data_IF_371191609527
#
_entry.id   IF_371191609527
#
_cell.length_a   1.000
_cell.length_b   1.000
_cell.length_c   1.000
_cell.angle_alpha   90.00
_cell.angle_beta   90.00
_cell.angle_gamma   90.00
#
_symmetry.space_group_name_H-M   'P 1'
#
loop_
_entity.id
_entity.type
_entity.pdbx_description
1 polymer ?
#
# COMPACT_ATOMS: atom_id res chain seq x y z
N UNK A 1 51.12 -3.93 41.90
CA UNK A 1 50.98 -3.66 40.25
C UNK A 1 49.85 -4.42 40.16
N UNK A 2 49.59 -5.78 40.25
CA UNK A 2 48.08 -6.07 40.33
C UNK A 2 46.91 -5.91 40.60
N UNK A 3 46.76 -5.01 41.99
CA UNK A 3 45.57 -4.10 42.27
C UNK A 3 45.06 -2.87 41.18
N UNK A 4 46.13 -2.42 40.51
CA UNK A 4 45.85 -1.61 39.38
C UNK A 4 45.40 -2.17 38.12
N UNK A 5 45.85 -2.96 37.68
CA UNK A 5 45.63 -4.06 35.98
C UNK A 5 43.97 -4.06 36.96
N UNK A 6 43.68 -4.79 37.67
CA UNK A 6 42.36 -5.23 38.51
C UNK A 6 40.99 -4.14 38.00
N UNK A 7 41.98 -2.77 38.30
CA UNK A 7 41.21 -1.61 38.58
C UNK A 7 40.79 -1.42 36.91
N UNK A 8 42.03 -1.02 35.96
CA UNK A 8 42.09 -0.78 34.70
C UNK A 8 41.18 -1.53 34.31
N UNK A 9 40.72 -2.76 33.77
CA UNK A 9 40.10 -3.96 33.66
C UNK A 9 38.45 -3.62 34.18
N UNK A 10 38.15 -3.20 35.11
CA UNK A 10 36.84 -3.31 35.71
C UNK A 10 36.37 -2.00 35.02
N UNK A 11 37.04 -1.15 35.25
CA UNK A 11 36.71 0.25 34.25
C UNK A 11 36.51 -0.02 32.81
N UNK A 12 37.22 -0.58 31.89
CA UNK A 12 37.49 -1.18 30.82
C UNK A 12 35.48 -1.77 30.71
N UNK A 13 36.08 -2.89 31.67
CA UNK A 13 34.42 -3.54 31.45
C UNK A 13 33.20 -2.72 31.67
N UNK A 14 33.19 -1.61 32.48
CA UNK A 14 32.21 -0.78 32.50
C UNK A 14 32.16 0.21 31.65
N UNK A 15 32.83 0.55 30.99
CA UNK A 15 33.14 1.24 29.90
C UNK A 15 32.06 0.49 28.47
N UNK A 16 32.82 -0.82 28.62
CA UNK A 16 31.71 -1.86 27.30
C UNK A 16 30.78 -1.96 27.58
N UNK A 17 29.98 -1.85 29.68
CA UNK A 17 28.99 -2.21 29.36
C UNK A 17 27.68 -0.79 29.19
N UNK A 18 28.65 0.37 29.26
CA UNK A 18 27.82 1.59 28.78
C UNK A 18 28.22 1.78 27.06
N UNK A 19 28.45 0.90 26.18
CA UNK A 19 28.97 0.61 25.00
C UNK A 19 29.55 2.19 24.81
N UNK A 20 30.64 2.36 25.26
CA UNK A 20 31.62 3.63 25.41
C UNK A 20 32.26 3.23 24.32
N UNK A 21 32.89 3.52 23.35
CA UNK A 21 33.93 3.44 21.79
C UNK A 21 35.34 4.19 22.80
N UNK A 22 36.00 3.26 22.96
CA UNK A 22 37.23 3.06 23.54
C UNK A 22 38.18 2.67 22.64
N UNK A 23 39.71 2.60 22.96
CA UNK A 23 40.38 1.46 22.17
C UNK A 23 40.51 0.41 23.34
N UNK A 24 39.42 -0.80 23.08
CA UNK A 24 39.65 -1.61 24.00
C UNK A 24 40.98 -2.30 24.28
N UNK A 25 41.79 -2.95 22.80
CA UNK A 25 42.42 -3.54 22.17
C UNK A 25 43.73 -3.01 22.84
N UNK A 26 44.09 -1.98 23.50
CA UNK A 26 45.66 -1.62 24.14
C UNK A 26 44.88 -1.82 25.34
N UNK A 27 43.73 -2.63 26.02
CA UNK A 27 43.83 -3.03 27.14
C UNK A 27 43.98 -5.10 27.18
N UNK A 28 42.84 -5.13 26.52
CA UNK A 28 43.04 -6.94 26.01
C UNK A 28 42.25 -6.97 24.91
N UNK A 29 42.66 -7.60 23.78
CA UNK A 29 42.26 -8.31 22.87
C UNK A 29 40.48 -8.86 22.86
N UNK A 30 40.22 -9.38 24.20
CA UNK A 30 39.09 -10.18 24.41
C UNK A 30 38.28 -9.29 24.81
N UNK A 31 38.83 -8.28 25.48
CA UNK A 31 37.63 -6.79 25.53
C UNK A 31 37.14 -6.19 24.22
N UNK A 32 38.27 -6.12 23.28
CA UNK A 32 37.84 -5.36 21.76
C UNK A 32 36.97 -6.14 21.19
N UNK A 33 37.14 -7.52 21.39
CA UNK A 33 36.10 -8.73 20.63
C UNK A 33 34.68 -8.58 21.26
N UNK A 34 34.88 -8.51 22.85
CA UNK A 34 33.59 -8.29 23.29
C UNK A 34 32.80 -7.47 23.15
N UNK A 35 33.21 -6.31 22.89
CA UNK A 35 32.80 -4.94 21.98
C UNK A 35 32.55 -4.75 21.16
N UNK A 36 33.32 -5.25 20.27
CA UNK A 36 32.69 -5.76 18.22
C UNK A 36 31.18 -6.45 18.42
N UNK A 37 31.28 -7.57 19.21
CA UNK A 37 30.29 -8.22 19.68
C UNK A 37 28.90 -7.98 20.02
N UNK A 38 29.04 -7.26 20.91
CA UNK A 38 27.75 -6.15 21.42
C UNK A 38 27.12 -5.21 20.91
N UNK A 39 28.62 -4.50 19.65
CA UNK A 39 28.13 -3.47 18.96
C UNK A 39 27.50 -3.94 17.28
N UNK A 40 27.89 -5.64 17.71
CA UNK A 40 27.37 -5.96 16.07
C UNK A 40 25.96 -6.40 17.02
N UNK A 41 25.74 -6.79 17.60
CA UNK A 41 24.70 -7.17 18.28
C UNK A 41 23.57 -6.39 18.57
N UNK A 42 23.87 -4.94 18.76
CA UNK A 42 23.19 -3.35 18.60
C UNK A 42 22.48 -2.97 17.02
N UNK A 43 23.64 -3.48 16.03
CA UNK A 43 23.41 -3.03 14.58
C UNK A 43 22.08 -4.17 13.72
N UNK A 44 21.99 -5.37 14.59
CA UNK A 44 21.34 -6.45 14.33
C UNK A 44 19.83 -6.17 14.85
N UNK A 45 19.92 -5.52 15.66
CA UNK A 45 18.58 -4.97 16.47
C UNK A 45 17.92 -3.93 15.57
N UNK A 46 18.96 -2.62 15.77
CA UNK A 46 18.38 -1.86 14.61
C UNK A 46 17.95 -2.17 13.47
N UNK A 47 19.02 -3.46 12.57
CA UNK A 47 18.36 -3.38 11.25
C UNK A 47 16.66 -4.24 11.70
N UNK A 48 16.64 -5.32 12.77
CA UNK A 48 14.97 -5.83 12.83
C UNK A 48 14.36 -4.71 13.31
N UNK A 49 14.09 -3.61 13.83
CA UNK A 49 13.48 -2.83 14.30
C UNK A 49 13.15 -2.17 13.05
N UNK A 50 14.16 -1.79 12.23
CA UNK A 50 13.88 -1.10 10.45
C UNK A 50 13.32 -2.31 9.63
N UNK A 51 12.80 -3.51 9.55
CA UNK A 51 12.31 -4.32 8.92
C UNK A 51 11.24 -4.42 9.37
N UNK A 52 11.29 -4.39 10.73
CA UNK A 52 9.37 -4.46 11.51
C UNK A 52 9.29 -3.11 11.40
N UNK A 53 9.63 -1.93 11.28
CA UNK A 53 8.91 -0.63 11.17
C UNK A 53 9.02 -0.15 9.24
N UNK A 54 9.32 -0.61 8.77
CA UNK A 54 9.11 -0.86 7.28
C UNK A 54 7.76 -1.98 7.22
N UNK A 55 7.34 -2.95 7.81
CA UNK A 55 6.32 -4.26 7.59
C UNK A 55 5.08 -3.06 8.29
N UNK A 56 5.24 -2.54 9.25
CA UNK A 56 4.02 -1.65 9.91
C UNK A 56 3.75 -0.88 8.75
N UNK A 57 4.34 -0.41 8.68
CA UNK A 57 4.17 1.30 7.31
C UNK A 57 3.67 0.43 6.15
N UNK A 58 4.15 -0.63 5.61
CA UNK A 58 3.29 -1.00 4.90
C UNK A 58 2.08 -1.77 4.92
N UNK A 59 1.82 -2.29 6.17
CA UNK A 59 0.41 -2.54 6.44
C UNK A 59 -0.58 -1.59 6.80
N UNK A 60 -0.32 -0.67 7.55
CA UNK A 60 -1.16 0.64 7.46
C UNK A 60 -1.64 1.40 6.09
N UNK A 61 -0.27 1.22 4.85
CA UNK A 61 -1.01 1.98 4.04
C UNK A 61 -1.95 0.70 3.10
N UNK A 62 -1.42 -0.17 3.38
CA UNK A 62 -2.25 -1.11 2.84
C UNK A 62 -3.77 -1.06 3.41
N UNK A 63 -4.41 -1.08 4.73
CA UNK A 63 -4.90 -1.36 5.26
C UNK A 63 -6.00 -0.07 5.20
N UNK A 64 -5.34 1.34 4.61
CA UNK A 64 -6.00 2.75 4.36
C UNK A 64 -6.57 2.15 3.08
N UNK A 65 -5.25 1.88 2.11
CA UNK A 65 -5.62 1.33 0.46
C UNK A 65 -6.71 0.45 0.50
N UNK A 66 -7.01 -0.19 1.02
CA UNK A 66 -8.66 -1.67 1.23
C UNK A 66 -9.36 -0.61 1.29
N UNK A 67 -9.28 0.26 2.29
CA UNK A 67 -10.28 0.71 2.83
C UNK A 67 -10.90 2.10 2.37
N UNK A 68 -10.03 2.58 1.25
CA UNK A 68 -10.01 3.78 0.36
C UNK A 68 -10.90 2.50 -1.08
N UNK A 69 -10.32 1.22 -1.16
CA UNK A 69 -11.02 0.74 -2.45
C UNK A 69 -12.29 -0.07 -2.20
N UNK A 70 -12.65 -0.46 -0.71
CA UNK A 70 -13.90 -0.60 -0.53
C UNK A 70 -14.95 0.72 -0.44
N UNK A 71 -14.33 1.80 -0.25
CA UNK A 71 -15.37 3.01 -0.48
C UNK A 71 -15.47 3.13 -1.75
N UNK A 72 -15.03 3.20 -3.09
CA UNK A 72 -14.79 3.60 -4.09
C UNK A 72 -15.66 2.14 -4.78
N UNK A 73 -15.95 0.64 -4.43
CA UNK A 73 -16.44 -0.09 -4.44
C UNK A 73 -18.23 -0.13 -4.19
N UNK A 74 -17.93 0.41 -2.73
CA UNK A 74 -19.68 0.92 -2.79
C UNK A 74 -19.97 1.62 -3.64
N UNK A 75 -19.38 2.76 -4.12
CA UNK A 75 -20.10 3.79 -4.74
C UNK A 75 -20.19 3.66 -5.90
N UNK A 76 -18.82 2.08 -6.70
CA UNK A 76 -19.17 1.64 -7.89
C UNK A 76 -20.81 0.42 -8.18
N UNK A 77 -20.85 0.27 -6.67
CA UNK A 77 -21.84 -0.48 -6.79
C UNK A 77 -23.18 -0.19 -6.89
N UNK A 78 -23.31 1.16 -6.40
CA UNK A 78 -24.47 2.19 -5.79
C UNK A 78 -24.73 2.58 -7.65
N UNK A 79 -23.30 3.22 -8.27
CA UNK A 79 -23.72 3.70 -9.42
C UNK A 79 -24.33 2.66 -10.57
N UNK A 80 -24.04 1.41 -10.50
CA UNK A 80 -23.85 0.11 -11.48
C UNK A 80 -25.72 -0.10 -10.74
N UNK A 81 -26.22 -0.20 -9.57
CA UNK A 81 -27.62 0.27 -9.53
C UNK A 81 -28.41 0.73 -10.14
N UNK A 82 -27.74 2.61 -9.86
CA UNK A 82 -28.54 3.21 -10.38
C UNK A 82 -28.70 3.27 -11.93
N UNK A 83 -27.61 2.97 -12.78
CA UNK A 83 -27.59 2.54 -13.50
C UNK A 83 -28.73 1.39 -14.54
N UNK A 84 -28.73 0.39 -13.38
CA UNK A 84 -29.63 -1.09 -13.89
C UNK A 84 -31.34 -0.06 -13.64
N UNK A 85 -30.90 0.68 -12.60
CA UNK A 85 -32.78 1.49 -12.37
C UNK A 85 -32.67 2.27 -13.37
N UNK A 86 -32.20 2.94 -13.81
CA UNK A 86 -32.61 4.18 -15.45
C UNK A 86 -32.27 3.22 -16.46
N UNK A 87 -31.82 1.74 -16.75
CA UNK A 87 -32.29 0.84 -17.83
C UNK A 87 -33.78 0.19 -17.81
N UNK A 88 -34.01 0.01 -16.69
CA UNK A 88 -35.29 -0.70 -16.34
C UNK A 88 -36.85 0.27 -16.69
N UNK A 89 -36.20 1.42 -16.39
CA UNK A 89 -36.94 2.55 -16.62
C UNK A 89 -37.37 2.64 -18.17
N UNK A 90 -35.86 2.72 -18.52
CA UNK A 90 -36.40 3.06 -20.07
C UNK A 90 -36.96 1.87 -20.72
N UNK A 91 -36.81 0.28 -19.90
CA UNK A 91 -37.67 -0.98 -20.95
C UNK A 91 -39.25 -0.63 -20.52
N UNK A 92 -39.70 0.04 -19.85
CA UNK A 92 -40.86 0.41 -19.06
C UNK A 92 -41.62 1.04 -20.12
N UNK A 93 -40.58 2.17 -20.94
CA UNK A 93 -41.05 2.97 -21.86
C UNK A 93 -40.78 2.80 -22.85
N UNK A 94 -39.67 2.04 -23.21
CA UNK A 94 -39.82 0.98 -24.34
C UNK A 94 -41.09 0.08 -24.75
N UNK A 95 -41.57 -0.40 -23.56
CA UNK A 95 -42.78 -1.25 -23.85
C UNK A 95 -43.94 -0.84 -24.00
N UNK A 96 -43.86 0.72 -23.26
CA UNK A 96 -45.07 1.19 -23.94
C UNK A 96 -45.34 1.80 -25.38
N UNK A 97 -43.94 2.14 -25.67
CA UNK A 97 -44.07 3.15 -27.28
C UNK A 97 -44.29 1.53 -27.87
N UNK A 98 -43.80 0.31 -27.66
CA UNK A 98 -44.17 -0.57 -28.71
C UNK A 98 -45.54 -0.87 -28.73
N UNK A 99 -46.62 -0.77 -27.49
CA UNK A 99 -47.56 -0.99 -27.66
C UNK A 99 -48.55 0.09 -28.28
N UNK A 100 -48.03 1.26 -28.48
CA UNK A 100 -48.54 2.53 -28.77
C UNK A 100 -48.56 2.20 -30.81
N UNK A 101 -46.99 1.88 -30.69
CA UNK A 101 -46.64 1.21 -32.49
C UNK A 101 -47.65 0.01 -33.12
N UNK A 102 -48.11 -1.23 -32.28
CA UNK A 102 -48.99 -2.08 -32.66
C UNK A 102 -50.24 -1.45 -32.39
N UNK A 103 -50.75 -0.36 -31.77
CA UNK A 103 -52.60 0.52 -31.71
C UNK A 103 -52.29 1.53 -33.16
N UNK A 104 -51.19 2.07 -33.29
CA UNK A 104 -50.79 2.35 -34.64
C UNK A 104 -50.74 1.96 -35.98
N UNK A 105 -50.46 1.04 -35.62
CA UNK A 105 -50.04 -0.21 -36.87
C UNK A 105 -52.02 -0.31 -37.50
N UNK A 106 -52.95 -0.65 -36.27
CA UNK A 106 -54.22 -0.61 -37.49
C UNK A 106 -54.79 0.42 -38.32
N UNK A 107 -54.22 1.68 -38.39
CA UNK A 107 -54.03 2.52 -39.64
C UNK A 107 -53.23 2.67 -40.69
N UNK A 108 -53.67 2.01 -41.27
CA UNK A 108 -52.88 1.27 -42.76
C UNK A 108 -52.62 2.25 -43.95
N UNK A 109 -52.71 3.50 -43.67
CA UNK A 109 -52.14 4.65 -44.87
C UNK A 109 -51.08 5.60 -44.23
N UNK A 110 -50.68 5.16 -42.98
CA UNK A 110 -49.67 6.36 -42.68
C UNK A 110 -48.24 5.43 -42.63
N UNK A 111 -48.18 4.21 -42.73
CA UNK A 111 -47.26 3.10 -41.51
C UNK A 111 -46.04 3.48 -42.33
N UNK A 112 -45.59 4.05 -43.84
CA UNK A 112 -44.47 3.66 -44.49
C UNK A 112 -43.67 5.15 -43.96
N UNK A 113 -44.02 6.35 -43.26
CA UNK A 113 -43.31 7.34 -43.34
C UNK A 113 -42.85 6.58 -41.67
N UNK A 114 -44.08 6.26 -40.80
CA UNK A 114 -43.72 5.95 -39.50
C UNK A 114 -42.61 4.81 -39.29
N UNK A 115 -42.79 3.80 -39.86
CA UNK A 115 -41.77 3.08 -40.25
C UNK A 115 -40.32 3.35 -40.86
N UNK A 116 -40.42 4.33 -41.62
CA UNK A 116 -39.07 4.64 -42.00
C UNK A 116 -38.44 5.91 -41.43
N UNK A 117 -39.06 6.40 -40.00
CA UNK A 117 -38.82 7.60 -39.33
C UNK A 117 -38.13 6.39 -38.06
N UNK A 118 -38.71 5.07 -37.39
CA UNK A 118 -38.29 4.21 -36.54
C UNK A 118 -37.23 3.46 -36.70
N UNK A 119 -36.71 3.68 -38.39
CA UNK A 119 -35.57 2.74 -38.60
C UNK A 119 -34.61 3.49 -38.87
N UNK A 120 -34.57 5.17 -38.75
CA UNK A 120 -33.76 6.01 -38.43
C UNK A 120 -33.20 5.96 -37.14
N UNK A 121 -34.36 5.92 -36.30
CA UNK A 121 -33.98 5.64 -34.58
C UNK A 121 -33.49 4.36 -34.54
N UNK A 122 -33.38 2.98 -34.87
CA UNK A 122 -32.66 2.34 -34.75
C UNK A 122 -31.57 2.33 -34.95
N UNK A 123 -31.19 3.07 -36.01
CA UNK A 123 -29.86 3.26 -36.80
C UNK A 123 -29.03 4.30 -35.53
N UNK A 124 -29.18 5.55 -34.97
CA UNK A 124 -29.02 6.18 -34.19
C UNK A 124 -28.21 5.32 -33.33
N UNK A 125 -29.09 4.66 -33.09
CA UNK A 125 -29.08 3.55 -31.41
C UNK A 125 -28.01 2.21 -31.68
N UNK A 126 -27.67 1.78 -32.77
CA UNK A 126 -26.34 1.40 -33.15
C UNK A 126 -24.89 2.28 -33.29
N UNK A 127 -25.35 2.98 -33.58
CA UNK A 127 -24.14 4.41 -33.79
C UNK A 127 -23.78 4.63 -32.17
N UNK A 128 -25.15 4.78 -31.43
CA UNK A 128 -24.67 5.42 -30.44
C UNK A 128 -24.28 4.20 -29.27
N UNK A 129 -24.06 3.13 -29.68
CA UNK A 129 -24.24 1.89 -28.75
C UNK A 129 -22.74 1.67 -29.37
N UNK A 130 -21.94 1.77 -30.48
CA UNK A 130 -20.51 2.05 -31.59
C UNK A 130 -19.86 3.15 -30.47
N UNK A 131 -20.24 3.71 -29.95
CA UNK A 131 -19.56 4.97 -29.41
C UNK A 131 -19.34 4.92 -27.59
N UNK A 132 -20.67 4.12 -26.94
CA UNK A 132 -20.25 3.35 -25.79
C UNK A 132 -19.07 2.12 -25.97
N UNK A 133 -18.98 1.56 -27.18
CA UNK A 133 -18.04 0.18 -27.10
C UNK A 133 -16.89 0.68 -26.99
N UNK A 134 -16.90 1.71 -27.74
CA UNK A 134 -15.76 2.37 -28.01
C UNK A 134 -14.84 2.80 -26.00
N UNK A 135 -15.72 3.82 -25.71
CA UNK A 135 -15.07 3.84 -24.51
C UNK A 135 -14.83 2.76 -23.94
N UNK A 136 -15.57 1.75 -23.55
CA UNK A 136 -15.09 0.59 -23.03
C UNK A 136 -13.90 0.15 -23.37
N UNK A 137 -14.08 -0.15 -24.62
CA UNK A 137 -12.21 -0.17 -25.38
C UNK A 137 -10.71 0.83 -24.94
N UNK A 138 -11.43 1.91 -24.31
CA UNK A 138 -10.39 2.68 -23.99
C UNK A 138 -10.13 2.17 -22.30
N UNK A 139 -11.34 2.59 -21.42
CA UNK A 139 -10.96 1.51 -20.11
C UNK A 139 -10.34 0.66 -19.83
N UNK A 140 -10.64 -0.28 -21.21
CA UNK A 140 -10.14 -1.78 -20.71
C UNK A 140 -8.18 -1.86 -21.50
N UNK A 141 -7.91 -0.61 -22.43
CA UNK A 141 -6.86 -0.24 -22.74
C UNK A 141 -5.93 0.35 -21.03
N UNK A 142 -6.16 1.32 -20.28
CA UNK A 142 -6.23 1.65 -19.37
C UNK A 142 -5.70 1.17 -17.85
N UNK A 143 -6.74 0.07 -18.10
CA UNK A 143 -6.67 -1.13 -17.06
C UNK A 143 -5.49 -2.17 -17.26
N UNK A 144 -5.41 -2.49 -18.82
CA UNK A 144 -3.85 -2.90 -19.05
C UNK A 144 -2.40 -2.49 -19.02
N UNK A 145 -2.84 -1.06 -19.35
CA UNK A 145 -1.60 -0.01 -19.29
C UNK A 145 -1.24 -0.42 -17.54
N UNK A 146 -2.20 -0.37 -17.00
CA UNK A 146 -1.95 0.09 -15.23
C UNK A 146 -1.44 -1.37 -14.62
N UNK A 147 -1.91 -2.50 -15.23
CA UNK A 147 -2.03 -3.57 -14.96
C UNK A 147 -0.23 -4.03 -15.20
N UNK A 148 0.24 -3.96 -16.55
CA UNK A 148 1.41 -3.90 -17.30
C UNK A 148 2.35 -3.04 -16.52
N UNK A 149 1.79 -2.10 -15.94
CA UNK A 149 3.13 -0.98 -14.73
C UNK A 149 3.32 -1.74 -13.23
N UNK A 150 2.05 -2.29 -12.97
CA UNK A 150 1.80 -3.10 -11.88
C UNK A 150 2.80 -4.39 -12.15
N UNK A 151 3.31 -5.30 -13.22
CA UNK A 151 3.79 -6.09 -13.36
C UNK A 151 5.19 -5.91 -13.67
N UNK A 152 5.75 -4.66 -13.80
CA UNK A 152 7.05 -3.87 -13.46
C UNK A 152 7.57 -3.75 -12.41
N UNK A 153 6.48 -3.34 -11.19
CA UNK A 153 6.80 -3.09 -10.24
C UNK A 153 6.91 -4.29 -9.20
N UNK A 154 6.30 -5.16 -9.91
CA UNK A 154 6.76 -6.45 -9.31
C UNK A 154 8.04 -7.26 -9.39
N UNK A 155 8.54 -7.05 -10.94
CA UNK A 155 9.95 -7.68 -11.48
C UNK A 155 10.79 -6.92 -10.69
N UNK A 156 10.47 -5.25 -10.05
CA UNK A 156 11.13 -4.52 -9.49
C UNK A 156 11.24 -4.80 -7.95
N UNK A 157 10.17 -5.21 -7.59
CA UNK A 157 10.05 -5.90 -6.18
C UNK A 157 11.11 -7.20 -5.77
N UNK A 158 11.12 -7.98 -7.31
CA UNK A 158 11.62 -9.65 -7.36
C UNK A 158 13.33 -9.05 -7.13
N UNK A 159 14.05 -8.08 -7.73
CA UNK A 159 15.02 -7.03 -7.78
C UNK A 159 15.85 -6.82 -6.27
N UNK A 160 14.31 -6.07 -6.00
CA UNK A 160 15.18 -5.71 -4.52
C UNK A 160 15.30 -7.39 -3.20
N UNK A 161 14.08 -8.11 -3.59
CA UNK A 161 14.01 -9.44 -2.79
C UNK A 161 15.42 -10.36 -3.22
N UNK A 162 16.16 -10.51 -4.69
CA UNK A 162 17.31 -11.13 -4.68
C UNK A 162 18.20 -10.41 -3.95
N UNK A 163 18.60 -9.06 -3.90
CA UNK A 163 19.28 -8.14 -3.30
C UNK A 163 19.18 -8.38 -2.01
N UNK A 164 18.10 -8.61 -1.41
CA UNK A 164 18.05 -9.08 0.21
C UNK A 164 18.95 -10.63 0.19
N UNK A 165 18.52 -11.37 -0.28
CA UNK A 165 18.88 -12.43 -0.34
C UNK A 165 20.79 -12.32 -0.58
N UNK A 166 21.53 -11.74 -1.36
CA UNK A 166 22.56 -11.35 -1.20
C UNK A 166 22.98 -11.25 0.08
N UNK A 167 22.31 -9.90 0.81
CA UNK A 167 22.93 -9.23 2.15
C UNK A 167 22.74 -10.09 2.95
N UNK A 168 21.40 -11.39 2.94
CA UNK A 168 21.41 -12.38 3.88
C UNK A 168 22.58 -13.59 4.14
N UNK A 169 22.80 -13.68 2.83
CA UNK A 169 24.49 -14.71 2.58
C UNK A 169 25.25 -13.89 2.64
N UNK A 170 25.52 -12.50 2.83
CA UNK A 170 26.74 -11.95 3.27
C UNK A 170 26.48 -12.39 4.37
N UNK A 171 25.67 -11.54 5.50
CA UNK A 171 25.86 -11.74 6.70
C UNK A 171 25.82 -13.10 7.66
N UNK A 172 25.46 -14.35 6.83
CA UNK A 172 25.80 -15.39 7.33
C UNK A 172 27.09 -15.98 6.71
N UNK A 173 27.74 -15.83 5.68
CA UNK A 173 29.25 -15.74 6.07
C UNK A 173 30.23 -15.52 6.82
N UNK A 174 29.47 -14.13 7.37
CA UNK A 174 30.31 -13.08 8.13
C UNK A 174 29.78 -13.93 9.57
N UNK A 175 28.93 -14.06 9.90
CA UNK A 175 28.38 -14.77 11.04
C UNK A 175 29.66 -16.21 11.16
N UNK A 176 29.68 -17.05 10.09
CA UNK A 176 30.03 -18.06 10.33
C UNK A 176 31.81 -18.22 10.29
N UNK A 177 32.00 -16.95 9.61
CA UNK A 177 33.81 -16.72 9.91
C UNK A 177 34.17 -15.98 11.32
N UNK A 178 32.83 -15.79 12.15
CA UNK A 178 33.30 -15.00 13.44
C UNK A 178 32.91 -15.96 14.28
N UNK A 179 32.27 -17.40 14.32
CA UNK A 179 32.22 -18.28 14.91
C UNK A 179 33.16 -19.16 14.51
N UNK A 180 33.74 -19.06 13.36
CA UNK A 180 35.65 -20.10 13.50
C UNK A 180 36.64 -19.02 14.15
N UNK A 181 36.35 -17.65 14.16
CA UNK A 181 37.73 -16.82 14.79
C UNK A 181 37.09 -17.13 16.23
N UNK A 182 35.80 -17.17 16.76
CA UNK A 182 35.91 -17.22 18.26
C UNK A 182 35.89 -18.92 18.78
N UNK A 183 35.57 -19.50 18.08
CA UNK A 183 36.27 -21.02 18.34
C UNK A 183 37.83 -21.40 18.42
N UNK A 184 38.68 -20.45 17.61
CA UNK A 184 40.02 -20.58 17.39
C UNK A 184 40.72 -19.87 18.43
N UNK A 185 39.43 -18.63 18.85
CA UNK A 185 40.34 -17.66 20.32
C UNK A 185 39.76 -18.70 21.85
N UNK A 186 38.68 -19.16 21.77
CA UNK A 186 38.21 -20.37 22.15
C UNK A 186 39.22 -21.26 22.96
N UNK A 187 39.87 -22.04 21.85
CA UNK A 187 41.13 -23.16 22.11
C UNK A 187 42.47 -22.44 22.99
N UNK A 188 43.00 -21.53 21.55
CA UNK A 188 44.26 -20.61 22.09
C UNK A 188 43.95 -19.93 23.74
N UNK A 189 42.58 -19.77 24.12
CA UNK A 189 42.19 -19.39 25.73
C UNK A 189 42.20 -20.46 26.62
N UNK A 190 42.05 -21.64 25.89
CA UNK A 190 41.97 -22.63 26.98
C UNK A 190 43.62 -23.02 26.72
N UNK A 191 44.45 -22.84 25.92
CA UNK A 191 45.50 -23.27 25.70
C UNK A 191 46.57 -22.44 27.13
N UNK A 192 46.25 -21.59 27.22
CA UNK A 192 46.43 -19.87 28.15
C UNK A 192 46.14 -20.41 29.79
N UNK A 193 45.64 -21.36 30.29
CA UNK A 193 45.37 -22.28 30.94
C UNK A 193 44.53 -20.86 32.31
N UNK A 194 45.07 -20.93 33.32
CA UNK A 194 44.57 -19.80 34.59
C UNK A 194 44.60 -18.33 33.70
N UNK A 195 45.40 -17.46 33.02
CA UNK A 195 45.19 -16.66 32.80
C UNK A 195 44.83 -15.94 31.43
N UNK A 196 44.09 -17.80 30.53
CA UNK A 196 43.06 -17.60 29.65
C UNK A 196 41.33 -17.50 29.98
N UNK A 197 41.23 -17.86 31.13
CA UNK A 197 39.69 -18.11 31.86
C UNK A 197 38.67 -16.81 31.13
N UNK A 198 39.04 -15.36 31.61
CA UNK A 198 38.16 -14.25 31.26
C UNK A 198 38.15 -13.93 29.54
N UNK A 199 39.18 -14.90 28.65
CA UNK A 199 39.01 -14.62 27.65
C UNK A 199 38.24 -15.99 26.55
N UNK A 200 38.46 -17.00 27.95
CA UNK A 200 37.46 -18.12 27.45
C UNK A 200 36.37 -17.86 27.35
N UNK A 201 35.77 -17.27 28.44
CA UNK A 201 34.14 -16.59 28.37
C UNK A 201 33.74 -15.84 27.31
N UNK A 202 34.61 -14.64 27.34
CA UNK A 202 34.40 -13.63 26.04
C UNK A 202 33.80 -14.22 24.48
N UNK A 203 35.56 -15.39 23.91
CA UNK A 203 35.66 -16.29 22.93
C UNK A 203 34.12 -17.22 23.12
N UNK A 204 33.47 -18.15 24.38
CA UNK A 204 32.31 -18.31 23.88
C UNK A 204 31.43 -17.71 23.79
N UNK A 205 31.06 -16.45 23.91
CA UNK A 205 29.92 -15.36 24.18
C UNK A 205 30.20 -14.85 22.63
N UNK A 206 31.43 -14.67 22.08
CA UNK A 206 31.00 -14.20 20.88
C UNK A 206 30.61 -15.46 19.84
N UNK A 207 30.68 -16.42 20.41
CA UNK A 207 31.08 -18.26 19.70
C UNK A 207 29.18 -18.07 19.32
N UNK A 208 28.06 -17.64 20.85
CA UNK A 208 27.08 -17.54 21.03
C UNK A 208 26.09 -16.63 19.55
N UNK A 209 27.16 -15.59 19.91
CA UNK A 209 26.86 -14.40 18.89
C UNK A 209 26.33 -14.15 17.87
N UNK A 210 27.59 -15.19 17.08
CA UNK A 210 27.49 -15.88 15.87
C UNK A 210 26.83 -16.84 15.41
N UNK A 211 26.54 -18.05 16.72
CA UNK A 211 25.71 -18.91 16.20
C UNK A 211 24.29 -18.35 16.36
N UNK A 212 23.84 -17.20 17.19
CA UNK A 212 22.47 -16.49 17.07
C UNK A 212 22.22 -15.82 15.84
N UNK A 213 23.31 -15.27 15.64
CA UNK A 213 23.10 -14.31 14.17
C UNK A 213 23.11 -15.44 12.90
N UNK A 214 24.00 -16.42 13.34
CA UNK A 214 23.08 -17.38 11.65
C UNK A 214 21.67 -18.27 11.86
N UNK A 215 21.17 -18.33 12.96
CA UNK A 215 20.21 -18.37 13.28
C UNK A 215 19.20 -17.37 12.87
N UNK A 216 19.18 -16.32 13.04
CA UNK A 216 18.24 -15.23 13.14
C UNK A 216 18.73 -15.11 11.20
N UNK A 217 19.69 -15.09 10.69
CA UNK A 217 19.33 -14.69 9.33
C UNK A 217 19.27 -16.30 8.52
N UNK A 218 19.04 -17.19 9.13
CA UNK A 218 18.35 -18.35 8.76
C UNK A 218 16.47 -18.15 8.50
N UNK A 219 16.19 -17.14 10.00
CA UNK A 219 14.60 -16.87 9.97
C UNK A 219 14.58 -15.64 8.91
N UNK A 220 14.99 -14.87 8.66
CA UNK A 220 15.27 -14.01 7.87
C UNK A 220 15.14 -14.27 6.06
N UNK A 221 15.88 -15.67 6.59
CA UNK A 221 15.79 -16.08 4.29
C UNK A 221 14.11 -16.70 4.65
N UNK A 222 14.06 -17.44 5.38
CA UNK A 222 12.73 -18.11 5.14
C UNK A 222 11.56 -16.88 5.04
N UNK A 223 11.76 -15.70 5.77
CA UNK A 223 10.52 -14.70 5.60
C UNK A 223 11.05 -14.03 4.29
N UNK A 224 11.86 -13.55 3.58
CA UNK A 224 12.57 -13.21 2.17
C UNK A 224 11.65 -14.25 1.43
N UNK A 225 11.97 -15.57 1.67
CA UNK A 225 11.10 -16.32 0.63
C UNK A 225 9.50 -16.40 0.82
N UNK A 226 9.02 -16.00 2.01
CA UNK A 226 7.58 -16.02 2.17
C UNK A 226 7.06 -14.45 1.09
N UNK A 227 8.15 -13.80 0.85
CA UNK A 227 7.40 -12.48 0.29
C UNK A 227 8.01 -12.89 -0.92
N UNK A 228 9.07 -13.64 -1.71
CA UNK A 228 8.98 -13.65 -2.95
C UNK A 228 7.91 -14.51 -3.08
N UNK A 229 7.38 -15.52 -2.78
CA UNK A 229 6.22 -16.64 -2.61
C UNK A 229 5.30 -15.75 -3.02
N UNK A 230 4.90 -14.89 -2.43
CA UNK A 230 3.92 -13.84 -2.40
C UNK A 230 3.47 -12.93 -3.49
N UNK A 231 5.28 -12.63 -3.76
CA UNK A 231 5.28 -11.45 -5.21
C UNK A 231 5.39 -12.45 -6.03
N UNK A 232 5.39 -13.36 -6.36
CA UNK A 232 5.48 -14.41 -7.47
C UNK A 232 3.48 -14.71 -7.69
N UNK A 233 3.14 -15.11 -6.73
CA UNK A 233 1.74 -15.09 -6.71
C UNK A 233 1.09 -13.77 -7.08
N UNK A 234 1.42 -13.04 -7.09
CA UNK A 234 1.09 -11.92 -7.30
C UNK A 234 1.00 -11.12 -8.54
N UNK A 235 2.65 -11.68 -8.93
CA UNK A 235 2.80 -11.20 -10.14
C UNK A 235 1.70 -12.25 -11.56
N UNK A 236 1.43 -13.53 -10.97
CA UNK A 236 0.85 -14.25 -11.53
C UNK A 236 -0.62 -14.24 -11.71
N UNK A 237 -1.22 -13.43 -10.53
CA UNK A 237 -2.79 -13.08 -10.54
C UNK A 237 -2.20 -11.51 -11.58
N UNK A 238 -1.29 -10.75 -11.82
CA UNK A 238 -1.59 -9.80 -12.33
C UNK A 238 -1.40 -10.07 -13.97
N UNK A 239 -0.62 -11.03 -14.20
CA UNK A 239 -0.86 -12.05 -15.39
C UNK A 239 -2.16 -12.42 -16.19
N UNK A 240 -3.21 -13.28 -15.25
CA UNK A 240 -4.32 -13.46 -15.47
C UNK A 240 -5.05 -12.69 -15.20
N UNK A 241 -5.39 -11.17 -14.68
CA UNK A 241 -5.56 -10.41 -14.93
C UNK A 241 -5.34 -9.87 -16.64
N UNK A 242 -4.13 -9.57 -16.58
CA UNK A 242 -4.11 -8.92 -18.55
C UNK A 242 -4.49 -9.92 -19.09
N UNK A 243 -4.98 -11.17 -18.96
CA UNK A 243 -5.05 -12.43 -20.05
C UNK A 243 -6.70 -12.12 -20.03
N UNK A 244 -7.39 -11.85 -19.05
CA UNK A 244 -8.85 -11.43 -19.13
C UNK A 244 -9.39 -10.16 -19.06
N UNK A 245 -8.46 -9.27 -19.34
CA UNK A 245 -8.67 -8.01 -19.91
C UNK A 245 -8.40 -8.25 -21.54
N UNK A 246 -7.36 -9.00 -22.06
CA UNK A 246 -7.03 -8.93 -23.57
C UNK A 246 -8.39 -10.00 -24.16
N UNK A 247 -9.19 -11.08 -23.49
CA UNK A 247 -10.50 -11.71 -23.34
C UNK A 247 -11.40 -10.69 -23.87
N UNK A 248 -11.23 -9.59 -22.85
CA UNK A 248 -12.35 -8.55 -22.92
C UNK A 248 -12.42 -7.97 -24.18
N UNK A 249 -11.12 -7.70 -24.46
CA UNK A 249 -11.13 -6.89 -25.99
C UNK A 249 -11.69 -7.74 -27.50
N UNK A 250 -11.34 -9.02 -27.11
CA UNK A 250 -11.97 -9.79 -27.78
C UNK A 250 -12.91 -10.07 -27.76
N UNK A 251 -13.94 -9.70 -26.89
CA UNK A 251 -14.95 -9.70 -26.62
C UNK A 251 -15.80 -8.63 -27.29
N UNK A 252 -14.89 -7.28 -27.02
CA UNK A 252 -15.97 -5.94 -27.80
C UNK A 252 -15.29 -6.38 -29.19
N UNK A 253 -14.76 -6.59 -29.82
CA UNK A 253 -14.28 -6.73 -30.95
C UNK A 253 -15.37 -7.42 -31.43
N UNK A 254 -15.88 -9.01 -30.85
CA UNK A 254 -17.02 -9.50 -31.60
C UNK A 254 -18.59 -8.86 -31.73
N UNK A 255 -18.58 -8.04 -30.79
CA UNK A 255 -19.92 -7.21 -30.54
C UNK A 255 -19.96 -6.04 -31.61
N UNK A 256 -18.53 -5.51 -32.04
CA UNK A 256 -18.52 -4.27 -32.78
C UNK A 256 -18.97 -5.02 -34.29
N UNK A 257 -18.21 -6.40 -34.38
CA UNK A 257 -18.58 -6.98 -35.64
C UNK A 257 -20.48 -7.38 -35.64
N UNK A 258 -20.79 -8.01 -34.64
CA UNK A 258 -22.70 -8.08 -34.75
C UNK A 258 -23.09 -6.57 -35.14
N UNK A 259 -22.62 -5.26 -34.46
CA UNK A 259 -23.31 -4.00 -34.40
C UNK A 259 -22.82 -3.76 -36.16
N UNK A 260 -21.81 -4.25 -36.67
CA UNK A 260 -21.84 -3.87 -38.31
C UNK A 260 -22.65 -4.81 -39.46
N UNK A 261 -23.13 -6.20 -38.68
CA UNK A 261 -23.78 -7.06 -39.42
C UNK A 261 -25.51 -6.42 -39.12
N UNK A 262 -25.31 -6.15 -38.20
CA UNK A 262 -26.94 -5.30 -37.45
C UNK A 262 -27.17 -4.37 -38.42
N UNK A 263 -25.85 -3.47 -38.61
CA UNK A 263 -25.63 -2.10 -39.52
C UNK A 263 -26.64 -2.27 -40.89
N UNK A 264 -25.78 -3.98 -41.25
CA UNK A 264 -26.57 -4.10 -42.94
C UNK A 264 -27.82 -4.64 -42.63
N UNK A 265 -28.37 -5.56 -41.32
CA UNK A 265 -29.69 -5.95 -41.61
C UNK A 265 -30.81 -4.93 -41.62
N UNK A 266 -30.33 -3.85 -40.71
CA UNK A 266 -31.27 -2.70 -40.67
C UNK A 266 -31.50 -1.93 -42.43
N UNK A 267 -30.17 -2.20 -43.16
CA UNK A 267 -30.01 -1.07 -44.54
C UNK A 267 -30.79 -1.74 -44.89
N UNK A 268 -30.96 -3.56 -45.17
CA UNK A 268 -31.46 -4.43 -46.17
C UNK A 268 -33.06 -4.49 -45.67
N UNK A 269 -33.05 -4.06 -44.52
CA UNK A 269 -35.13 -3.77 -44.15
C UNK A 269 -35.40 -2.05 -44.65
N UNK A 270 -34.38 -1.86 -44.60
CA UNK A 270 -34.93 0.06 -45.21
C UNK A 270 -35.07 -0.07 -46.76
N UNK A 271 -34.91 -0.79 -47.21
CA UNK A 271 -34.50 -0.96 -49.05
C UNK A 271 -35.89 -2.12 -49.06
N UNK A 272 -35.76 -3.11 -48.09
CA UNK A 272 -37.44 -3.78 -48.11
C UNK A 272 -38.56 -3.29 -47.86
N UNK A 273 -38.28 -1.77 -47.25
CA UNK A 273 -39.88 -1.23 -47.05
C UNK A 273 -40.64 -0.54 -48.47
N UNK A 274 -39.42 -0.77 -49.42
CA UNK A 274 -39.73 0.28 -50.74
C UNK A 274 -40.80 -0.85 -51.47
N UNK A 275 -41.09 -2.43 -50.89
CA UNK A 275 -41.58 -2.83 -52.02
C UNK A 275 -42.78 -3.40 -51.63
N UNK A 276 -43.66 -2.88 -50.45
CA UNK A 276 -44.66 -3.08 -50.02
C UNK A 276 -46.18 -3.25 -49.83
N UNK A 277 -46.30 -4.04 -50.68
CA UNK A 277 -48.00 -4.85 -50.18
C UNK A 277 -48.01 -5.97 -49.20
N UNK A 278 -47.35 -6.15 -48.85
CA UNK A 278 -46.84 -7.58 -48.33
C UNK A 278 -46.49 -7.46 -46.79
N UNK A 279 -46.41 -6.61 -46.12
CA UNK A 279 -45.25 -6.83 -45.31
C UNK A 279 -45.71 -6.08 -43.59
N UNK A 280 -46.95 -6.53 -44.02
CA UNK A 280 -48.14 -6.01 -42.47
C UNK A 280 -47.48 -7.16 -41.92
N UNK A 281 -47.23 -8.69 -42.24
CA UNK A 281 -46.93 -9.87 -41.37
C UNK A 281 -45.75 -9.49 -40.84
N UNK A 282 -44.33 -8.65 -41.96
CA UNK A 282 -43.37 -8.80 -41.51
C UNK A 282 -42.96 -7.74 -40.32
N UNK A 283 -43.63 -6.84 -40.14
CA UNK A 283 -43.80 -5.80 -38.95
C UNK A 283 -44.00 -6.26 -37.93
N UNK A 284 -45.37 -7.14 -37.69
CA UNK A 284 -45.27 -8.23 -36.44
C UNK A 284 -44.11 -9.13 -36.31
N UNK A 285 -43.35 -9.55 -37.20
CA UNK A 285 -42.82 -10.23 -36.50
C UNK A 285 -41.41 -9.42 -36.22
N UNK A 286 -41.42 -8.28 -36.31
CA UNK A 286 -40.19 -7.48 -36.01
C UNK A 286 -40.83 -7.20 -34.59
N UNK A 287 -42.15 -6.69 -34.49
CA UNK A 287 -42.03 -6.83 -33.26
C UNK A 287 -41.91 -7.27 -31.83
N UNK A 288 -42.18 -8.57 -32.72
CA UNK A 288 -41.94 -10.05 -31.32
C UNK A 288 -40.57 -10.08 -31.26
N UNK A 289 -39.58 -9.53 -31.74
CA UNK A 289 -38.28 -9.26 -31.87
C UNK A 289 -37.47 -8.54 -30.56
N UNK A 290 -38.94 -7.46 -30.84
CA UNK A 290 -38.35 -6.17 -30.01
C UNK A 290 -38.67 -6.70 -28.24
N UNK A 291 -39.92 -7.23 -28.52
CA UNK A 291 -40.25 -7.73 -27.11
C UNK A 291 -39.12 -8.85 -26.78
N UNK A 292 -38.71 -9.82 -27.35
CA UNK A 292 -37.43 -10.84 -26.91
C UNK A 292 -36.50 -10.07 -26.48
N UNK A 293 -36.36 -9.18 -26.96
CA UNK A 293 -34.85 -7.78 -26.57
C UNK A 293 -34.96 -7.13 -25.66
N UNK A 294 -36.34 -6.88 -25.09
CA UNK A 294 -36.77 -5.78 -23.97
C UNK A 294 -36.69 -7.31 -22.78
N UNK A 295 -37.55 -8.19 -22.93
CA UNK A 295 -37.09 -9.58 -21.64
C UNK A 295 -35.46 -9.65 -21.64
N UNK A 296 -34.98 -9.61 -22.97
CA UNK A 296 -33.44 -10.02 -22.88
C UNK A 296 -32.99 -8.85 -21.62
N UNK A 297 -32.91 -7.55 -21.93
CA UNK A 297 -32.45 -6.52 -21.54
C UNK A 297 -32.53 -6.44 -19.99
N UNK A 298 -34.07 -6.84 -19.59
CA UNK A 298 -34.51 -7.01 -18.75
C UNK A 298 -33.91 -8.36 -17.76
N UNK A 299 -33.49 -9.45 -18.18
CA UNK A 299 -32.09 -10.64 -18.15
C UNK A 299 -31.10 -9.84 -17.77
N UNK A 300 -30.66 -9.16 -18.57
CA UNK A 300 -29.41 -8.50 -18.31
C UNK A 300 -29.23 -7.38 -16.86
N UNK A 301 -30.31 -6.92 -16.93
CA UNK A 301 -30.52 -5.85 -16.07
C UNK A 301 -30.34 -6.61 -14.55
N UNK A 302 -31.40 -8.30 -14.92
CA UNK A 302 -31.26 -9.20 -13.50
C UNK A 302 -29.94 -9.50 -12.64
N UNK A 303 -29.16 -9.95 -13.66
CA UNK A 303 -27.71 -10.48 -13.92
C UNK A 303 -26.74 -9.00 -13.55
N UNK A 304 -27.07 -7.77 -13.64
CA UNK A 304 -26.17 -6.36 -13.37
C UNK A 304 -26.57 -6.16 -12.09
N UNK A 305 -27.62 -6.28 -11.20
CA UNK A 305 -28.46 -6.26 -9.83
C UNK A 305 -27.54 -7.87 -8.90
N UNK A 306 -27.41 -8.84 -9.49
CA UNK A 306 -26.46 -9.68 -8.99
C UNK A 306 -25.17 -9.83 -8.83
N UNK A 307 -24.18 -8.85 -9.78
CA UNK A 307 -23.37 -8.29 -10.34
C UNK A 307 -22.67 -7.25 -9.00
N UNK A 308 -23.49 -6.20 -9.01
CA UNK A 308 -24.19 -5.67 -7.87
C UNK A 308 -23.80 -5.78 -6.21
N UNK A 309 -24.70 -6.90 -6.02
CA UNK A 309 -25.04 -7.45 -4.89
C UNK A 309 -23.48 -8.01 -4.35
N UNK A 310 -23.10 -8.80 -6.03
CA UNK A 310 -21.80 -9.64 -5.22
C UNK A 310 -20.51 -8.79 -5.17
N UNK A 311 -20.26 -7.58 -5.89
CA UNK A 311 -19.46 -6.51 -5.43
C UNK A 311 -19.52 -5.95 -3.69
N UNK A 312 -21.32 -6.15 -3.64
CA UNK A 312 -21.43 -5.45 -2.17
C UNK A 312 -20.93 -6.84 -0.85
N UNK A 313 -20.83 -8.02 -1.57
CA UNK A 313 -20.52 -9.56 -0.47
C UNK A 313 -18.74 -9.34 -0.69
N UNK A 314 -18.24 -8.87 -1.79
CA UNK A 314 -16.63 -8.88 -1.92
C UNK A 314 -16.55 -7.44 -0.88
N UNK A 315 -16.98 -6.57 -1.11
CA UNK A 315 -16.86 -5.71 -0.49
C UNK A 315 -16.79 -5.80 0.95
N UNK A 316 -17.73 -6.35 1.46
CA UNK A 316 -18.21 -6.87 2.92
C UNK A 316 -17.04 -7.86 3.01
N UNK A 317 -16.61 -8.27 2.64
CA UNK A 317 -15.40 -9.68 2.70
C UNK A 317 -14.16 -8.72 2.69
N UNK A 318 -13.76 -7.32 1.76
CA UNK A 318 -12.70 -6.89 1.57
C UNK A 318 -12.59 -6.08 3.14
N UNK A 319 -13.67 -5.51 3.65
CA UNK A 319 -13.76 -4.89 4.80
C UNK A 319 -13.48 -5.49 6.03
N UNK A 320 -13.90 -6.95 6.14
CA UNK A 320 -13.73 -8.21 7.13
C UNK A 320 -12.30 -8.26 6.80
N UNK A 321 -11.56 -8.24 6.05
CA UNK A 321 -9.83 -8.59 5.85
C UNK A 321 -9.32 -6.78 6.51
N UNK A 322 -9.97 -5.54 6.63
CA UNK A 322 -9.08 -4.99 7.04
C UNK A 322 -8.74 -5.24 8.90
N UNK A 323 -9.44 -5.78 9.53
CA UNK A 323 -9.77 -6.20 11.21
C UNK A 323 -8.22 -6.92 11.23
N UNK A 324 -7.75 -8.52 10.40
CA UNK A 324 -7.09 -9.30 10.51
C UNK A 324 -5.54 -8.28 10.17
N UNK A 325 -5.75 -7.10 9.02
CA UNK A 325 -4.71 -6.18 8.96
C UNK A 325 -3.80 -5.22 9.95
N UNK A 326 -5.29 -5.05 10.51
CA UNK A 326 -5.33 -3.80 11.77
C UNK A 326 -4.41 -4.83 12.96
N UNK A 327 -4.86 -6.43 13.06
CA UNK A 327 -4.12 -6.59 14.27
C UNK A 327 -2.98 -7.54 14.27
N UNK A 328 -2.43 -7.49 12.88
CA UNK A 328 -0.41 -7.40 12.18
C UNK A 328 -0.22 -6.36 12.14
N UNK A 329 -0.42 -4.88 12.46
CA UNK A 329 -0.05 -4.04 12.23
C UNK A 329 -0.22 -3.35 14.00
N UNK A 330 -0.42 -3.89 15.24
CA UNK A 330 -0.91 -3.68 16.29
C UNK A 330 0.13 -4.78 16.78
N UNK A 331 0.27 -5.82 16.33
CA UNK A 331 1.29 -6.79 16.94
C UNK A 331 2.59 -6.61 16.60
N UNK A 332 2.80 -5.77 15.15
CA UNK A 332 4.27 -5.25 15.16
C UNK A 332 4.98 -3.59 15.76
N UNK A 333 3.53 -2.82 16.21
CA UNK A 333 3.50 -1.91 16.69
C UNK A 333 3.61 -2.14 18.50
N UNK A 334 3.77 -3.12 18.92
CA UNK A 334 4.01 -4.14 19.99
C UNK A 334 5.29 -4.93 19.94
N UNK A 335 5.86 -5.16 18.60
CA UNK A 335 7.19 -5.53 18.67
C UNK A 335 8.32 -4.12 18.85
N UNK A 336 7.66 -3.43 18.05
CA UNK A 336 8.52 -2.16 18.00
C UNK A 336 8.44 -1.15 19.12
N UNK A 337 7.47 -0.86 19.96
CA UNK A 337 7.77 -1.26 21.60
C UNK A 337 9.18 -1.47 22.74
N UNK A 338 8.24 -3.02 22.25
CA UNK A 338 9.19 -3.67 22.79
C UNK A 338 10.47 -3.34 22.90
N UNK A 339 11.03 -3.24 21.45
CA UNK A 339 12.58 -2.90 20.67
C UNK A 339 12.65 -1.63 21.51
N UNK A 340 11.99 -0.55 21.37
CA UNK A 340 12.03 0.68 22.43
C UNK A 340 12.64 0.41 23.38
N UNK A 341 11.76 0.02 24.22
CA UNK A 341 12.11 -0.38 25.59
C UNK A 341 12.81 -0.94 25.72
N UNK A 342 13.15 -1.89 25.02
CA UNK A 342 15.27 -2.18 25.10
C UNK A 342 16.16 -0.98 24.65
N UNK A 343 15.81 -0.28 24.10
CA UNK A 343 16.48 0.90 23.67
C UNK A 343 17.42 1.58 24.61
N UNK A 344 16.52 1.60 25.83
CA UNK A 344 16.85 2.26 27.14
C UNK A 344 18.07 1.54 27.67
N UNK A 345 18.43 0.75 27.84
CA UNK A 345 19.85 0.01 27.83
C UNK A 345 20.96 -0.03 26.78
N UNK A 346 21.80 0.24 27.54
CA UNK A 346 22.84 1.00 26.64
C UNK A 346 23.60 -0.38 25.68
N UNK A 347 23.34 -1.68 25.88
CA UNK A 347 23.46 -2.84 25.32
C UNK A 347 22.66 -2.44 23.84
N UNK A 348 21.18 -2.23 23.89
CA UNK A 348 20.59 -2.54 22.95
C UNK A 348 19.80 -1.13 22.53
N UNK A 349 20.28 -0.23 23.04
CA UNK A 349 20.50 1.30 22.50
C UNK A 349 20.49 1.72 20.82
N UNK A 350 19.65 1.99 20.09
CA UNK A 350 20.09 2.90 18.73
C UNK A 350 20.79 3.82 18.57
N UNK A 351 21.70 3.68 17.59
CA UNK A 351 22.40 4.89 17.20
C UNK A 351 21.86 5.86 16.86
N UNK A 352 21.89 7.12 17.33
CA UNK A 352 21.49 8.85 16.53
C UNK A 352 21.52 8.95 15.26
N UNK A 353 22.64 8.31 14.62
CA UNK A 353 22.44 8.39 13.17
C UNK A 353 21.20 7.28 12.89
N UNK A 354 20.76 6.59 13.39
CA UNK A 354 19.57 6.20 12.98
C UNK A 354 18.57 6.73 13.08
N UNK A 355 18.61 7.13 14.47
CA UNK A 355 16.95 7.92 15.12
C UNK A 355 16.70 9.33 13.80
N UNK A 356 18.05 9.66 13.65
CA UNK A 356 18.29 11.03 12.42
C UNK A 356 17.36 10.56 11.49
N UNK A 357 17.68 8.89 10.88
CA UNK A 357 17.32 9.04 9.75
C UNK A 357 16.02 8.85 9.74
N UNK A 358 15.28 8.28 10.58
CA UNK A 358 13.93 7.85 10.95
C UNK A 358 12.96 9.36 10.93
N UNK A 359 13.83 10.52 12.03
CA UNK A 359 13.41 11.77 11.57
C UNK A 359 13.33 12.42 10.52
N UNK A 360 14.60 12.42 9.60
CA UNK A 360 14.65 12.76 8.59
C UNK A 360 13.24 12.52 7.32
N UNK A 361 13.35 10.58 7.19
CA UNK A 361 12.19 10.07 6.82
C UNK A 361 10.68 10.99 6.93
N UNK A 362 10.83 10.93 8.23
CA UNK A 362 9.28 12.04 8.89
C UNK A 362 9.48 13.26 7.96
N UNK A 363 10.18 13.76 8.19
CA UNK A 363 10.62 15.63 7.50
C UNK A 363 9.88 15.38 5.55
N UNK A 364 10.15 14.04 5.38
CA UNK A 364 10.09 14.00 3.74
C UNK A 364 8.32 13.64 3.56
N UNK A 365 7.88 12.53 4.45
CA UNK A 365 7.00 12.22 4.44
C UNK A 365 5.65 13.05 4.52
N UNK A 366 6.07 14.04 5.63
CA UNK A 366 5.17 14.90 6.10
C UNK A 366 4.78 16.33 5.01
N UNK A 367 6.02 16.29 4.13
CA UNK A 367 5.88 17.48 2.68
C UNK A 367 5.58 16.63 1.92
N UNK A 368 5.44 15.23 1.83
CA UNK A 368 4.49 14.41 0.50
C UNK A 368 3.05 14.67 1.17
N UNK A 369 2.44 14.37 2.36
CA UNK A 369 1.64 14.19 2.71
C UNK A 369 0.69 15.58 2.80
N UNK A 370 1.45 16.58 2.93
CA UNK A 370 0.78 18.20 2.59
C UNK A 370 0.32 18.16 1.24
N UNK A 371 1.72 17.85 -0.11
CA UNK A 371 1.34 17.71 -1.06
C UNK A 371 0.26 17.04 -1.74
N UNK A 372 -0.15 16.14 -0.96
CA UNK A 372 -1.43 14.87 -1.34
C UNK A 372 -2.72 15.91 -1.12
N UNK A 373 -2.77 16.75 0.26
CA UNK A 373 -3.76 17.57 0.87
C UNK A 373 -3.27 19.03 -0.61
N UNK A 374 -2.78 19.05 -0.50
CA UNK A 374 -2.87 20.27 -1.64
C UNK A 374 -3.61 19.86 -2.84
N UNK A 375 -3.13 18.42 -3.26
CA UNK A 375 -3.81 18.35 -5.03
C UNK A 375 -5.38 17.35 -4.60
N UNK A 376 -5.70 17.44 -3.66
CA UNK A 376 -6.82 17.28 -2.92
C UNK A 376 -7.73 18.44 -3.01
N UNK A 377 -7.62 19.74 -2.41
CA UNK A 377 -8.08 20.79 -2.72
C UNK A 377 -7.84 21.56 -3.86
N UNK A 378 -7.18 21.09 -5.06
CA UNK A 378 -6.83 21.77 -5.68
C UNK A 378 -7.84 21.09 -7.00
N UNK A 379 -8.03 20.40 -6.80
CA UNK A 379 -8.58 18.76 -7.86
C UNK A 379 -10.12 19.00 -7.44
N UNK A 380 -10.34 19.16 -6.13
CA UNK A 380 -11.50 19.02 -5.30
C UNK A 380 -11.99 17.41 -5.65
N UNK A 381 -10.98 16.78 -5.55
CA UNK A 381 -11.24 14.95 -5.37
C UNK A 381 -10.46 14.68 -4.11
N UNK A 382 -11.03 13.60 -3.47
CA UNK A 382 -10.61 12.95 -2.43
C UNK A 382 -9.93 11.90 -2.77
N UNK A 383 -8.32 11.80 -2.13
CA UNK A 383 -7.43 11.12 -2.40
C UNK A 383 -6.66 10.34 -0.87
N UNK A 384 -6.64 9.29 -1.24
CA UNK A 384 -6.21 8.30 -0.01
C UNK A 384 -4.98 8.99 0.76
N UNK A 385 -4.67 9.83 1.98
CA UNK A 385 -4.45 9.95 2.81
C UNK A 385 -4.69 9.19 4.14
N UNK A 386 -3.11 9.40 4.83
CA UNK A 386 -3.70 8.68 6.25
C UNK A 386 -3.83 10.31 7.33
N UNK A 387 -4.57 9.84 8.14
CA UNK A 387 -5.02 11.00 9.01
C UNK A 387 -5.22 10.57 10.44
N UNK A 388 -4.51 9.59 10.59
CA UNK A 388 -4.46 8.90 12.02
C UNK A 388 -2.86 9.44 11.84
N UNK A 389 -2.57 9.84 13.18
CA UNK A 389 -1.19 10.49 13.46
C UNK A 389 -0.38 9.31 14.23
N UNK A 390 -1.30 7.93 14.87
CA UNK A 390 -0.66 6.99 15.23
C UNK A 390 -0.22 5.97 14.11
N UNK A 391 -0.80 6.15 12.91
CA UNK A 391 -0.87 5.24 12.10
C UNK A 391 0.06 5.77 10.66
N UNK A 392 1.24 7.01 10.58
CA UNK A 392 1.56 7.08 9.84
C UNK A 392 3.20 6.80 10.35
N UNK A 393 3.99 6.79 8.96
CA UNK A 393 5.56 6.09 9.35
C UNK A 393 6.15 6.35 10.54
N UNK A 394 6.05 7.64 10.84
CA UNK A 394 6.29 8.57 11.53
C UNK A 394 5.74 8.50 13.58
N UNK A 395 4.37 8.05 13.17
CA UNK A 395 3.39 7.90 14.18
C UNK A 395 4.10 6.93 15.26
N UNK A 396 4.10 5.50 13.80
CA UNK A 396 4.94 4.38 14.98
C UNK A 396 5.78 4.39 15.49
N UNK A 397 6.91 4.93 14.57
CA UNK A 397 8.13 5.33 15.47
C UNK A 397 8.05 5.56 16.48
N UNK A 398 7.67 7.31 16.55
CA UNK A 398 6.91 8.33 17.58
C UNK A 398 6.58 7.45 18.74
N UNK A 399 5.68 6.67 18.61
CA UNK A 399 4.92 6.21 19.82
C UNK A 399 6.14 4.95 20.10
N UNK A 400 6.53 4.48 19.27
CA UNK A 400 7.84 3.30 20.30
C UNK A 400 9.20 3.44 20.78
N UNK A 401 9.09 4.90 20.34
CA UNK A 401 10.71 5.15 20.70
C UNK A 401 10.26 6.57 22.06
N UNK A 402 11.49 6.32 22.82
CA UNK A 402 11.21 7.21 24.08
C UNK A 402 12.53 7.84 23.87
N UNK A 403 13.39 9.26 23.48
CA UNK A 403 14.60 9.60 23.73
C UNK A 403 14.51 10.33 25.03
N UNK A 404 15.14 9.81 25.77
CA UNK A 404 15.37 10.04 27.01
C UNK A 404 15.91 11.30 27.44
N UNK A 405 16.90 11.74 26.96
CA UNK A 405 18.08 12.52 26.79
C UNK A 405 17.44 13.70 27.39
N UNK A 406 17.87 14.43 28.51
CA UNK A 406 17.19 15.68 29.08
C UNK A 406 17.13 16.74 27.82
N UNK A 407 18.26 16.84 26.94
CA UNK A 407 18.54 17.74 25.80
C UNK A 407 17.41 17.75 24.99
N UNK A 408 17.35 16.41 24.60
CA UNK A 408 15.88 16.34 23.27
C UNK A 408 14.90 15.84 23.88
N UNK A 409 14.92 14.99 24.94
CA UNK A 409 12.87 14.92 25.70
C UNK A 409 12.16 15.67 25.56
N UNK A 410 12.41 17.20 26.29
CA UNK A 410 11.20 18.38 25.83
C UNK A 410 11.01 18.66 24.60
N UNK A 411 11.68 18.61 23.14
CA UNK A 411 11.22 18.86 22.43
C UNK A 411 10.58 17.81 21.52
N UNK A 412 11.19 16.86 21.98
CA UNK A 412 10.66 15.20 20.89
C UNK A 412 9.23 15.57 21.40
N UNK A 413 8.69 15.34 22.96
CA UNK A 413 7.47 14.75 23.87
C UNK A 413 6.63 16.37 22.82
N UNK A 414 7.07 17.49 22.79
CA UNK A 414 6.14 18.65 22.58
C UNK A 414 5.58 18.57 21.01
N UNK A 415 6.11 17.40 20.51
CA UNK A 415 6.09 16.75 18.57
C UNK A 415 4.21 16.16 18.72
N UNK A 416 3.73 15.86 19.44
CA UNK A 416 2.67 15.06 19.78
C UNK A 416 1.53 15.45 18.96
N UNK A 417 1.54 17.21 20.01
CA UNK A 417 -0.03 17.51 19.35
C UNK A 417 -0.09 18.40 18.21
N UNK A 418 0.92 18.90 17.46
CA UNK A 418 1.49 19.62 16.90
C UNK A 418 1.24 18.49 15.79
N UNK A 419 1.80 17.07 15.92
CA UNK A 419 1.83 15.96 14.96
C UNK A 419 0.01 15.61 14.79
N UNK A 420 -0.86 15.37 15.52
CA UNK A 420 -2.10 14.74 15.74
C UNK A 420 -2.59 16.18 15.06
N UNK A 421 -2.24 17.00 15.36
CA UNK A 421 -3.28 18.65 14.66
C UNK A 421 -2.90 18.61 12.83
N UNK A 422 -1.53 18.48 12.50
CA UNK A 422 -1.44 18.34 11.35
C UNK A 422 -2.20 17.27 10.07
N UNK A 423 -2.02 16.27 11.07
CA UNK A 423 -2.94 14.83 10.28
C UNK A 423 -4.32 15.13 10.78
N UNK A 424 -5.03 15.99 11.87
CA UNK A 424 -6.36 16.31 11.91
C UNK A 424 -6.96 17.21 10.44
N UNK A 425 -6.18 18.24 9.78
CA UNK A 425 -6.39 18.94 8.76
C UNK A 425 -6.75 18.37 7.86
N UNK A 426 -6.37 16.97 7.67
CA UNK A 426 -6.40 16.14 6.76
C UNK A 426 -7.94 16.15 6.70
N UNK A 427 -7.83 15.34 7.57
CA UNK A 427 -9.71 15.01 8.08
C UNK A 427 -10.94 16.15 7.42
N UNK A 428 -10.54 17.24 8.00
CA UNK A 428 -11.03 18.56 8.27
C UNK A 428 -11.42 18.92 6.75
N UNK A 429 -10.54 19.14 5.93
CA UNK A 429 -10.08 19.09 4.56
C UNK A 429 -11.10 18.19 3.53
N UNK A 430 -10.73 17.13 3.60
CA UNK A 430 -12.09 15.60 3.30
C UNK A 430 -13.49 16.12 3.76
N UNK A 431 -13.79 16.68 4.93
CA UNK A 431 -15.46 16.79 4.91
C UNK A 431 -15.56 17.93 4.49
N UNK A 432 -15.05 19.25 4.23
CA UNK A 432 -14.94 20.42 3.77
C UNK A 432 -15.63 20.03 1.75
N UNK A 433 -14.56 19.25 1.41
CA UNK A 433 -14.60 18.78 0.00
C UNK A 433 -16.03 17.53 -0.02
N UNK A 434 -16.38 16.89 0.90
CA UNK A 434 -17.75 16.69 1.10
C UNK A 434 -19.08 17.27 0.81
N UNK A 435 -18.43 18.65 1.82
CA UNK A 435 -19.64 19.20 2.04
C UNK A 435 -19.85 20.47 0.60
N UNK A 436 -18.89 20.13 -0.62
CA UNK A 436 -19.17 20.81 -1.69
C UNK A 436 -18.51 22.15 -1.11
N UNK A 437 -17.86 22.70 -0.42
CA UNK A 437 -17.12 23.99 0.44
C UNK A 437 -15.80 23.88 0.26
N UNK A 438 -15.59 24.56 -1.49
CA UNK A 438 -14.50 24.27 -1.61
C UNK A 438 -12.65 25.79 -0.93
N UNK A 439 -14.16 27.26 -0.61
CA UNK A 439 -13.15 28.08 0.02
C UNK A 439 -12.94 27.33 1.42
N UNK A 440 -13.84 26.60 1.98
CA UNK A 440 -13.37 26.34 3.33
C UNK A 440 -12.18 25.40 3.51
N UNK A 441 -12.13 24.24 2.60
CA UNK A 441 -10.82 23.50 2.45
C UNK A 441 -10.20 24.14 1.86
N UNK A 442 -9.69 25.01 1.04
CA UNK A 442 -8.65 25.99 1.09
C UNK A 442 -7.71 26.88 2.15
N UNK A 443 -9.50 26.89 3.36
CA UNK A 443 -8.78 28.00 4.38
C UNK A 443 -8.11 26.99 5.40
N UNK A 444 -8.27 25.64 5.23
CA UNK A 444 -8.02 24.74 6.36
C UNK A 444 -6.57 23.83 6.09
N UNK A 445 -6.42 24.06 4.57
CA UNK A 445 -5.05 23.60 3.71
C UNK A 445 -4.47 24.69 4.14
N UNK A 446 -4.23 25.99 3.93
CA UNK A 446 -3.58 27.25 4.19
C UNK A 446 -3.11 26.84 6.09
N UNK A 447 -3.72 26.50 6.91
CA UNK A 447 -4.12 25.97 8.38
C UNK A 447 -3.32 25.07 8.54
N UNK A 448 -3.10 24.32 7.81
CA UNK A 448 -2.11 22.80 7.48
C UNK A 448 -0.96 22.93 6.97
N UNK A 449 -0.85 23.91 5.78
CA UNK A 449 0.71 24.40 5.59
C UNK A 449 1.50 24.92 6.68
N UNK A 450 1.19 25.88 7.12
CA UNK A 450 1.30 26.70 8.59
C UNK A 450 2.00 25.60 10.04
N UNK A 451 1.08 24.44 10.28
CA UNK A 451 1.50 23.83 11.28
C UNK A 451 2.35 22.88 10.48
N UNK A 452 2.32 22.37 9.13
CA UNK A 452 3.37 21.57 8.60
C UNK A 452 4.85 22.48 8.89
N UNK A 453 5.02 24.09 8.31
CA UNK A 453 6.14 24.68 8.56
C UNK A 453 6.41 24.84 9.98
N UNK A 454 5.74 24.91 11.24
CA UNK A 454 6.14 24.20 12.59
C UNK A 454 6.87 23.29 12.62
N UNK A 455 5.89 22.41 12.67
CA UNK A 455 6.46 20.99 12.77
C UNK A 455 7.95 20.39 11.67
N UNK A 456 8.37 20.83 10.75
CA UNK A 456 9.04 21.04 10.03
C UNK A 456 10.68 21.41 10.76
N UNK A 457 10.33 22.73 11.29
CA UNK A 457 10.76 23.38 12.52
C UNK A 457 11.72 22.55 13.63
N UNK A 458 10.81 22.15 14.17
CA UNK A 458 10.26 21.12 15.46
C UNK A 458 11.32 19.96 14.97
N UNK A 459 11.36 19.09 13.86
CA UNK A 459 11.81 18.22 13.43
C UNK A 459 13.28 18.67 13.54
N UNK A 460 13.50 19.87 12.81
CA UNK A 460 15.15 20.47 12.55
C UNK A 460 15.78 20.80 13.31
N UNK A 461 14.81 21.23 14.88
CA UNK A 461 15.53 21.48 15.86
C UNK A 461 15.89 20.41 16.79
N UNK A 462 15.11 18.84 16.87
CA UNK A 462 15.39 17.56 17.10
C UNK A 462 17.10 17.18 16.40
N UNK A 463 17.06 17.23 14.84
CA UNK A 463 18.32 16.45 14.56
C UNK A 463 19.73 17.51 14.86
N UNK A 464 19.24 18.77 14.78
CA UNK A 464 20.29 19.93 15.50
C UNK A 464 20.78 18.80 17.03
N UNK A 465 19.84 18.96 17.87
CA UNK A 465 20.12 18.78 19.19
C UNK A 465 20.82 17.13 19.23
N UNK A 466 20.52 16.53 18.37
CA UNK A 466 20.79 14.92 18.27
C UNK A 466 22.65 15.16 17.50
N UNK A 467 22.65 16.00 16.86
CA UNK A 467 23.60 15.85 16.11
C UNK A 467 24.36 16.79 17.16
N UNK A 468 24.14 17.89 18.07
CA UNK A 468 25.46 17.96 19.31
C UNK A 468 25.38 16.96 20.34
N UNK A 469 24.74 16.06 20.26
CA UNK A 469 24.69 14.96 20.85
C UNK A 469 25.56 13.90 20.69
N UNK A 470 25.32 13.35 19.32
CA UNK A 470 26.66 12.46 19.06
C UNK A 470 27.98 13.18 19.18
N UNK A 471 28.30 14.69 18.76
CA UNK A 471 29.56 15.26 18.66
C UNK A 471 30.29 15.52 19.88
N UNK A 472 29.52 15.18 20.75
CA UNK A 472 29.78 15.00 22.90
C UNK A 472 29.55 13.19 22.99
N UNK A 473 29.91 12.92 22.01
CA UNK A 473 29.56 10.89 22.33
C UNK A 473 28.33 10.74 23.58
N UNK A 474 27.24 11.46 23.23
CA UNK A 474 26.45 11.10 24.11
C UNK A 474 24.91 10.91 22.87
N UNK A 475 24.04 9.79 23.86
CA UNK A 475 23.01 8.95 23.34
C UNK A 475 21.63 9.85 23.32
N UNK A 476 20.88 10.18 22.28
CA UNK A 476 19.40 10.72 22.50
C UNK A 476 18.64 10.00 23.27
N UNK A 477 19.17 8.31 23.71
CA UNK A 477 18.22 7.72 24.66
C UNK A 477 18.53 7.41 25.75
N UNK A 478 20.20 8.66 26.50
CA UNK A 478 20.41 8.46 27.48
C UNK A 478 20.75 9.74 28.09
#
# INVERSE_FOLDING_TARGET
MALGKNKKIVNLVQSISEMKEENYAAGSPELQNMYERMSAGRRQLAQVYGEDMQAVMTMSALGLKVGHDTVKMTTAAEDVNTATKAIHDAVAETSSIAEEVRNAHEGLTNTIVDVSEKTTDIYKKIENGQEELTAIRDLSKDAISESTEMKKNMDALMDVINHMNEVIEGINAISEQTNLLALNASIEAARAGEAGKGFAVVAEEIRQLAEGTKQLTGNMGEFVEGIRDASEKSSKSVDVAITSLDNIDQKINAVWNINDENKKNVGTISESIGSLAGISEEISSSMNVLETQVSCIEDQCGNLSNDAELLTVINGNLKGSVEPLTQVETGMDNVAKVIGEMSRDAFYRMDNAVFDAYVQKAMEAHRAWLETLHTMVTEKNVLTLQFDDTKCGFGHFYYSMHPENPAIAPAWNALAEKHRRFHGYGKEVQQALFDENAERAEEIYLEAEKCSNELQNDFAAILNISAGLSQNGQSVFA
#
